data_IF_252717770314
#
_entry.id   IF_252717770314
#
_cell.length_a   1.000
_cell.length_b   1.000
_cell.length_c   1.000
_cell.angle_alpha   90.00
_cell.angle_beta   90.00
_cell.angle_gamma   90.00
#
_symmetry.space_group_name_H-M   'P 1'
#
loop_
_entity.id
_entity.type
_entity.pdbx_description
1 polymer ?
#
# COMPACT_ATOMS: atom_id res chain seq x y z
N UNK A 1 32.45 13.50 -85.61
CA UNK A 1 34.09 13.99 -85.20
C UNK A 1 34.85 13.18 -84.62
N UNK A 2 35.96 11.99 -85.23
CA UNK A 2 36.92 11.12 -84.52
C UNK A 2 36.55 10.57 -83.16
N UNK A 3 36.57 9.17 -83.54
CA UNK A 3 37.56 8.20 -84.23
C UNK A 3 38.87 8.09 -83.53
N UNK A 4 39.18 7.15 -83.16
CA UNK A 4 40.33 6.89 -82.91
C UNK A 4 41.08 6.29 -81.06
N UNK A 5 41.70 5.41 -80.59
CA UNK A 5 41.94 4.18 -80.88
C UNK A 5 43.06 3.46 -80.31
N UNK A 6 43.36 2.23 -79.50
CA UNK A 6 44.20 1.40 -78.89
C UNK A 6 43.42 0.07 -78.00
N UNK A 7 43.41 -1.07 -77.82
CA UNK A 7 44.41 -1.82 -78.66
C UNK A 7 45.26 -2.57 -77.68
N UNK A 8 45.09 -3.82 -77.04
CA UNK A 8 45.90 -5.15 -76.66
C UNK A 8 46.07 -4.87 -75.45
N UNK A 9 46.23 -6.13 -74.07
CA UNK A 9 45.98 -7.69 -74.57
C UNK A 9 46.25 -8.08 -73.24
N UNK A 10 45.55 -9.57 -73.44
CA UNK A 10 45.42 -10.28 -72.49
C UNK A 10 45.12 -11.73 -72.12
N UNK A 11 44.67 -12.61 -72.90
CA UNK A 11 44.16 -14.09 -73.62
C UNK A 11 44.17 -14.63 -72.03
N UNK A 12 43.03 -15.04 -71.46
CA UNK A 12 43.68 -16.29 -70.46
C UNK A 12 41.54 -16.76 -70.43
N UNK A 13 41.55 -17.78 -71.58
CA UNK A 13 40.69 -18.55 -72.43
C UNK A 13 40.83 -20.12 -71.01
N UNK A 14 39.68 -20.12 -70.25
CA UNK A 14 38.92 -21.68 -69.75
C UNK A 14 38.32 -21.63 -68.55
N UNK A 15 36.93 -21.86 -68.74
CA UNK A 15 35.55 -22.63 -67.36
C UNK A 15 35.32 -21.33 -66.95
N UNK A 16 33.84 -20.68 -66.68
CA UNK A 16 32.67 -21.42 -66.22
C UNK A 16 31.56 -20.98 -67.53
N UNK A 17 31.04 -21.90 -68.09
CA UNK A 17 29.52 -21.25 -68.50
C UNK A 17 28.53 -22.54 -67.62
N UNK A 18 28.18 -21.93 -66.52
CA UNK A 18 27.63 -22.57 -65.26
C UNK A 18 27.63 -21.76 -63.78
N UNK A 19 27.35 -20.37 -64.14
CA UNK A 19 27.62 -19.53 -62.23
C UNK A 19 26.87 -18.55 -62.40
N UNK A 20 25.61 -18.95 -63.45
CA UNK A 20 24.12 -17.63 -62.81
C UNK A 20 23.04 -18.25 -62.72
N UNK A 21 22.34 -19.72 -62.14
CA UNK A 21 22.19 -20.42 -61.79
C UNK A 21 21.45 -20.43 -60.22
N UNK A 22 22.30 -20.07 -59.22
CA UNK A 22 22.12 -20.10 -57.96
C UNK A 22 22.62 -18.48 -57.06
N UNK A 23 21.53 -18.47 -56.79
CA UNK A 23 21.15 -17.14 -55.51
C UNK A 23 19.82 -16.66 -55.74
N UNK A 24 18.84 -17.24 -56.13
CA UNK A 24 16.97 -17.44 -55.33
C UNK A 24 16.62 -18.21 -54.97
N UNK A 25 17.11 -17.78 -53.69
CA UNK A 25 16.21 -18.88 -52.40
C UNK A 25 14.78 -18.16 -52.71
N UNK A 26 14.05 -19.01 -52.80
CA UNK A 26 12.55 -18.72 -52.60
C UNK A 26 12.31 -18.11 -50.84
N UNK A 27 11.37 -17.15 -50.97
CA UNK A 27 10.93 -16.47 -50.09
C UNK A 27 10.12 -17.35 -48.77
N UNK A 28 11.18 -17.74 -48.09
CA UNK A 28 10.96 -18.46 -46.68
C UNK A 28 9.86 -17.70 -45.76
N UNK A 29 8.37 -18.56 -46.75
CA UNK A 29 6.97 -17.85 -46.05
C UNK A 29 6.68 -18.40 -45.29
N UNK A 30 7.72 -19.19 -43.91
CA UNK A 30 7.27 -19.02 -42.64
C UNK A 30 7.55 -18.72 -41.36
N UNK A 31 8.44 -17.42 -41.88
CA UNK A 31 9.41 -16.62 -41.04
C UNK A 31 8.73 -15.84 -39.98
N UNK A 32 7.23 -15.62 -40.04
CA UNK A 32 6.94 -14.75 -39.61
C UNK A 32 5.86 -15.21 -38.59
N UNK A 33 5.85 -16.70 -38.77
CA UNK A 33 5.23 -17.48 -37.58
C UNK A 33 5.94 -17.99 -36.34
N UNK A 34 6.47 -17.07 -35.09
CA UNK A 34 7.00 -17.69 -33.84
C UNK A 34 6.11 -18.12 -32.80
N UNK A 35 5.07 -17.94 -32.68
CA UNK A 35 4.11 -18.88 -31.70
C UNK A 35 2.99 -19.77 -32.01
N UNK A 36 2.52 -20.29 -31.32
CA UNK A 36 0.87 -21.13 -31.17
C UNK A 36 -0.12 -20.00 -31.61
N UNK A 37 -0.39 -18.64 -31.43
CA UNK A 37 -1.54 -17.98 -31.43
C UNK A 37 -1.01 -17.78 -33.39
N UNK A 38 0.07 -17.26 -33.58
CA UNK A 38 0.41 -17.01 -35.22
C UNK A 38 0.08 -18.22 -36.05
N UNK A 39 0.19 -19.51 -35.30
CA UNK A 39 0.19 -20.95 -36.22
C UNK A 39 -1.12 -20.62 -36.62
N UNK A 40 -2.24 -20.89 -35.52
CA UNK A 40 -3.69 -20.72 -35.03
C UNK A 40 -4.09 -19.81 -36.77
N UNK A 41 -3.65 -18.36 -36.62
CA UNK A 41 -4.07 -17.11 -37.25
C UNK A 41 -3.89 -17.35 -38.48
N UNK A 42 -2.67 -17.98 -39.37
CA UNK A 42 -2.19 -18.28 -40.76
C UNK A 42 -3.51 -19.66 -41.00
N UNK A 43 -3.97 -20.25 -40.31
CA UNK A 43 -5.23 -20.96 -40.94
C UNK A 43 -4.63 -22.47 -40.50
N UNK A 44 -3.18 -22.89 -40.04
CA UNK A 44 -2.74 -23.81 -40.25
C UNK A 44 -3.56 -25.21 -39.15
N UNK A 45 -3.19 -26.56 -39.42
CA UNK A 45 -3.91 -28.01 -38.70
C UNK A 45 -3.58 -27.43 -37.03
N UNK A 46 -4.36 -27.42 -36.27
CA UNK A 46 -4.15 -27.93 -34.47
C UNK A 46 -4.51 -29.10 -34.68
N UNK A 47 -3.96 -29.76 -34.09
CA UNK A 47 -4.09 -31.67 -33.44
C UNK A 47 -4.35 -31.58 -31.95
N UNK A 48 -5.70 -32.30 -32.33
CA UNK A 48 -6.31 -32.59 -31.08
C UNK A 48 -5.43 -33.55 -29.85
N UNK A 49 -4.47 -33.52 -29.74
CA UNK A 49 -3.57 -33.61 -28.50
C UNK A 49 -3.66 -32.99 -27.36
N UNK A 50 -3.60 -33.22 -26.16
CA UNK A 50 -3.33 -32.71 -25.10
C UNK A 50 -1.70 -32.39 -24.72
N UNK A 51 -1.46 -31.48 -24.37
CA UNK A 51 -2.16 -30.28 -25.11
C UNK A 51 -2.39 -29.77 -26.09
N UNK A 52 -2.69 -29.21 -26.74
CA UNK A 52 -3.10 -28.96 -27.92
C UNK A 52 -1.80 -28.33 -28.84
N UNK A 53 -2.22 -28.41 -30.10
CA UNK A 53 -0.29 -28.30 -31.29
C UNK A 53 -0.78 -27.71 -32.51
N UNK A 54 -0.16 -27.00 -32.99
CA UNK A 54 -0.62 -26.33 -34.34
C UNK A 54 0.72 -26.79 -34.92
N UNK A 55 0.80 -27.15 -36.62
CA UNK A 55 1.81 -28.06 -37.18
C UNK A 55 1.84 -26.90 -38.20
N UNK A 56 3.06 -26.48 -38.82
CA UNK A 56 3.87 -26.27 -40.13
C UNK A 56 3.89 -27.05 -40.97
N UNK A 57 3.82 -26.94 -42.65
CA UNK A 57 4.29 -27.93 -43.43
C UNK A 57 5.85 -27.66 -43.93
N UNK A 58 6.59 -27.32 -43.02
CA UNK A 58 8.00 -27.36 -42.39
C UNK A 58 8.43 -28.54 -41.70
N UNK A 59 7.44 -28.66 -40.69
CA UNK A 59 7.62 -29.40 -39.74
C UNK A 59 7.38 -29.19 -38.21
N UNK A 60 7.66 -28.00 -37.79
CA UNK A 60 7.54 -27.04 -37.10
C UNK A 60 6.54 -27.34 -36.42
N UNK A 61 6.37 -27.58 -34.74
CA UNK A 61 5.43 -27.91 -34.00
C UNK A 61 4.67 -26.25 -32.79
N UNK A 62 3.88 -25.82 -32.56
CA UNK A 62 3.53 -24.63 -31.94
C UNK A 62 2.87 -25.05 -30.73
N UNK A 63 3.22 -25.48 -29.55
CA UNK A 63 2.55 -26.12 -28.29
C UNK A 63 1.67 -25.11 -27.66
N UNK A 64 0.25 -24.90 -27.24
CA UNK A 64 -0.12 -24.14 -26.44
C UNK A 64 0.05 -24.15 -24.78
N UNK A 65 0.92 -23.53 -24.37
CA UNK A 65 1.30 -23.45 -22.89
C UNK A 65 0.03 -23.19 -22.34
N UNK A 66 -0.65 -24.55 -21.66
CA UNK A 66 -1.82 -24.41 -20.65
C UNK A 66 -0.77 -23.20 -19.29
N UNK A 67 -0.97 -22.16 -19.14
CA UNK A 67 -0.80 -21.86 -17.81
C UNK A 67 -1.17 -22.51 -16.78
N UNK A 68 -0.38 -23.96 -16.16
CA UNK A 68 -0.85 -24.23 -15.42
C UNK A 68 -0.76 -23.47 -14.04
N UNK A 69 -1.23 -22.12 -13.76
CA UNK A 69 -1.41 -21.57 -12.59
C UNK A 69 -2.18 -22.33 -11.69
N UNK A 70 -1.96 -23.68 -10.98
CA UNK A 70 -2.62 -24.61 -10.97
C UNK A 70 -1.11 -25.66 -9.75
N UNK A 71 0.02 -25.85 -9.92
CA UNK A 71 1.03 -26.53 -9.15
C UNK A 71 2.56 -26.53 -9.82
N UNK A 72 3.41 -25.83 -8.96
CA UNK A 72 3.97 -26.26 -8.60
C UNK A 72 4.65 -26.02 -6.66
N UNK A 73 4.40 -27.10 -6.46
CA UNK A 73 4.81 -27.38 -5.24
C UNK A 73 6.20 -26.52 -4.57
N UNK A 74 6.50 -25.77 -4.54
CA UNK A 74 7.73 -25.42 -3.89
C UNK A 74 7.67 -24.97 -2.33
N UNK A 75 8.01 -25.42 -1.59
CA UNK A 75 8.32 -25.08 0.24
C UNK A 75 9.15 -23.93 0.03
N UNK A 76 9.01 -22.99 -0.51
CA UNK A 76 9.86 -21.44 -0.82
C UNK A 76 9.13 -20.26 -0.12
N UNK A 77 9.74 -19.89 0.43
CA UNK A 77 9.10 -18.36 1.18
C UNK A 77 8.55 -17.64 0.04
N UNK A 78 7.36 -17.48 -0.06
CA UNK A 78 6.84 -16.88 -1.62
C UNK A 78 7.04 -15.12 -1.00
N UNK A 79 7.61 -14.02 -1.88
CA UNK A 79 7.77 -13.20 -1.18
C UNK A 79 6.61 -11.92 -1.86
N UNK A 80 5.92 -11.62 -0.84
CA UNK A 80 4.75 -10.61 -0.43
C UNK A 80 4.98 -9.24 -0.43
N UNK A 81 4.02 -8.45 -1.19
CA UNK A 81 4.09 -7.36 -0.76
C UNK A 81 3.31 -6.69 -0.27
N UNK A 82 3.07 -5.72 0.68
CA UNK A 82 2.19 -5.35 1.81
C UNK A 82 1.11 -4.59 0.98
N UNK A 83 -0.10 -5.03 1.60
CA UNK A 83 -1.15 -4.12 0.63
C UNK A 83 -1.99 -4.65 -0.31
N UNK A 84 -1.41 -5.82 -0.57
CA UNK A 84 -1.59 -6.91 -1.81
C UNK A 84 -2.10 -8.37 -1.04
N UNK A 85 -3.06 -8.52 -1.75
CA UNK A 85 -3.52 -10.08 -1.56
C UNK A 85 -2.39 -10.90 -1.66
N UNK A 86 -2.43 -12.00 -0.69
CA UNK A 86 -1.51 -13.25 -0.71
C UNK A 86 -2.11 -14.34 -0.25
N UNK A 87 -1.65 -15.91 -0.88
CA UNK A 87 -2.81 -16.57 -1.21
C UNK A 87 -1.70 -17.69 -0.26
N UNK A 88 -1.81 -18.20 0.71
CA UNK A 88 -1.09 -19.24 1.27
C UNK A 88 -1.71 -20.55 1.00
N UNK A 89 -1.07 -21.94 0.97
CA UNK A 89 -1.79 -23.02 1.44
C UNK A 89 -0.72 -23.36 2.79
N UNK A 90 -1.86 -24.36 3.36
CA UNK A 90 -1.24 -24.68 4.97
C UNK A 90 -0.05 -25.27 4.62
N UNK A 91 0.76 -25.16 5.58
CA UNK A 91 2.38 -24.54 5.87
C UNK A 91 3.41 -23.94 4.88
N UNK A 92 2.01 -23.05 4.28
CA UNK A 92 2.52 -21.87 2.99
C UNK A 92 3.10 -21.14 4.07
N UNK A 93 4.21 -19.99 3.45
CA UNK A 93 4.92 -19.02 4.17
C UNK A 93 4.90 -17.60 3.64
N UNK A 94 4.49 -16.72 3.53
CA UNK A 94 4.68 -15.71 3.12
C UNK A 94 6.04 -14.79 3.70
N UNK A 95 6.56 -14.00 2.33
CA UNK A 95 7.90 -13.48 3.43
C UNK A 95 7.32 -11.49 3.14
N UNK A 96 7.26 -10.66 3.88
CA UNK A 96 7.52 -9.31 3.81
C UNK A 96 8.25 -8.42 3.71
N UNK A 97 8.76 -7.45 3.17
CA UNK A 97 9.79 -6.13 3.64
C UNK A 97 9.82 -5.92 5.52
N UNK A 98 11.28 -5.81 5.51
CA UNK A 98 10.86 -5.83 7.03
C UNK A 98 11.11 -6.68 8.09
N UNK A 99 12.08 -7.88 7.83
CA UNK A 99 11.82 -8.83 8.47
C UNK A 99 10.28 -9.98 9.25
N UNK A 100 9.12 -9.18 8.36
CA UNK A 100 7.74 -9.94 8.56
C UNK A 100 7.75 -11.11 7.80
N UNK A 101 7.31 -12.16 8.72
CA UNK A 101 6.70 -13.43 7.75
C UNK A 101 5.66 -13.54 8.44
N UNK A 102 4.30 -14.51 7.73
CA UNK A 102 3.48 -15.03 8.02
C UNK A 102 3.07 -16.68 7.44
N UNK A 103 3.19 -17.28 7.66
CA UNK A 103 3.04 -18.89 7.78
C UNK A 103 1.41 -19.41 8.48
N UNK A 104 0.74 -19.28 7.21
CA UNK A 104 -0.74 -20.67 7.44
C UNK A 104 -0.43 -21.63 8.23
N UNK A 105 -0.81 -21.76 9.64
CA UNK A 105 -0.61 -22.81 9.74
C UNK A 105 -1.42 -24.33 10.05
N UNK A 106 -2.95 -23.70 10.17
CA UNK A 106 -4.27 -24.57 9.97
C UNK A 106 -5.52 -23.57 9.48
N UNK A 107 -6.14 -24.54 8.87
CA UNK A 107 -7.62 -23.96 8.82
C UNK A 107 -8.40 -24.35 9.25
N UNK A 108 -9.24 -24.07 10.07
CA UNK A 108 -10.48 -24.90 10.65
C UNK A 108 -11.80 -24.29 9.70
N UNK A 109 -12.25 -25.30 9.51
CA UNK A 109 -13.52 -25.61 8.45
C UNK A 109 -14.45 -25.72 9.23
N UNK A 110 -14.92 -25.14 10.06
CA UNK A 110 -16.31 -25.06 10.90
C UNK A 110 -17.77 -24.83 10.01
N UNK A 111 -17.56 -24.81 8.76
CA UNK A 111 -18.55 -24.57 7.72
C UNK A 111 -20.11 -25.40 7.54
N UNK A 112 -21.45 -25.53 7.80
CA UNK A 112 -22.22 -26.05 7.82
C UNK A 112 -22.50 -26.56 6.29
N UNK A 113 -22.28 -27.64 6.51
CA UNK A 113 -22.87 -28.29 4.69
C UNK A 113 -24.31 -27.75 4.11
N UNK A 114 -24.08 -27.87 3.14
CA UNK A 114 -25.91 -28.00 1.79
C UNK A 114 -26.49 -29.34 2.72
N UNK A 115 -27.65 -28.92 3.30
CA UNK A 115 -28.42 -30.18 4.17
C UNK A 115 -28.30 -30.08 5.48
N UNK A 116 -27.67 -29.48 5.92
CA UNK A 116 -27.98 -29.06 7.37
C UNK A 116 -28.16 -28.00 8.42
N UNK A 117 -29.41 -27.88 9.30
CA UNK A 117 -29.36 -26.77 10.06
C UNK A 117 -28.57 -26.79 10.76
N UNK A 118 -27.46 -25.76 10.47
CA UNK A 118 -26.76 -25.79 11.99
C UNK A 118 -27.86 -24.41 12.88
N UNK A 119 -27.19 -24.67 14.31
CA UNK A 119 -27.57 -23.67 14.87
C UNK A 119 -26.92 -22.33 14.84
N UNK A 120 -25.57 -22.26 14.56
CA UNK A 120 -25.16 -21.30 14.34
C UNK A 120 -24.51 -20.56 13.18
N UNK A 121 -23.90 -19.87 12.62
CA UNK A 121 -23.41 -19.52 11.33
C UNK A 121 -22.02 -19.90 11.22
N UNK A 122 -21.69 -20.76 10.32
CA UNK A 122 -20.22 -21.53 10.33
C UNK A 122 -19.50 -20.78 9.50
N UNK A 123 -18.17 -20.70 9.72
CA UNK A 123 -16.91 -19.81 9.50
C UNK A 123 -16.01 -20.64 9.40
N UNK A 124 -15.27 -19.87 8.11
CA UNK A 124 -13.86 -20.70 8.15
C UNK A 124 -12.52 -19.65 8.97
N UNK A 125 -11.57 -20.49 9.93
CA UNK A 125 -10.87 -19.67 10.71
C UNK A 125 -9.47 -19.79 10.56
N UNK A 126 -9.00 -18.98 9.85
CA UNK A 126 -7.37 -19.48 9.40
C UNK A 126 -6.39 -18.95 10.65
N UNK A 127 -5.70 -19.93 11.17
CA UNK A 127 -4.68 -19.72 12.26
C UNK A 127 -3.12 -19.58 11.69
N UNK A 128 -2.24 -18.56 11.88
CA UNK A 128 -1.44 -17.76 11.15
C UNK A 128 -0.19 -17.40 11.51
N UNK A 129 0.81 -17.98 11.90
CA UNK A 129 2.11 -17.86 12.64
C UNK A 129 2.65 -16.41 12.26
N UNK A 130 2.63 -15.39 13.00
CA UNK A 130 3.22 -14.11 12.18
C UNK A 130 4.91 -14.00 12.86
N UNK A 131 5.74 -14.07 12.52
CA UNK A 131 7.07 -13.45 12.42
C UNK A 131 7.27 -12.54 12.10
N UNK A 132 7.92 -11.93 13.45
CA UNK A 132 8.41 -10.32 13.18
C UNK A 132 10.00 -10.32 14.18
N UNK A 133 10.98 -9.77 13.45
CA UNK A 133 12.10 -9.96 13.89
C UNK A 133 12.48 -11.19 14.73
N UNK A 134 12.14 -12.13 14.43
CA UNK A 134 12.67 -13.51 15.12
C UNK A 134 11.48 -13.95 16.38
N UNK A 135 10.39 -13.17 16.55
CA UNK A 135 9.35 -13.51 17.75
C UNK A 135 8.22 -13.79 16.62
N UNK A 136 7.69 -15.07 17.04
CA UNK A 136 6.89 -15.56 16.49
C UNK A 136 5.11 -15.40 17.26
N UNK A 137 4.55 -15.03 16.85
CA UNK A 137 2.62 -14.79 17.96
C UNK A 137 1.94 -15.67 16.62
N UNK A 138 0.31 -15.92 17.44
CA UNK A 138 -0.10 -16.97 17.03
C UNK A 138 -1.33 -15.86 16.20
N UNK A 139 -2.04 -15.72 15.25
CA UNK A 139 -3.18 -14.56 15.04
C UNK A 139 -4.03 -15.47 13.79
N UNK A 140 -5.07 -16.11 15.02
CA UNK A 140 -6.24 -16.60 14.53
C UNK A 140 -7.50 -15.15 13.72
N UNK A 141 -7.46 -15.21 12.09
CA UNK A 141 -8.80 -14.96 11.81
C UNK A 141 -9.82 -15.65 10.98
N UNK A 142 -10.91 -15.16 10.78
CA UNK A 142 -11.72 -15.80 10.55
C UNK A 142 -13.04 -14.62 9.92
N UNK A 143 -13.52 -15.96 8.65
CA UNK A 143 -14.63 -15.21 7.65
C UNK A 143 -15.48 -14.00 8.06
N UNK A 144 -16.08 -14.33 9.02
CA UNK A 144 -17.40 -13.49 9.90
C UNK A 144 -16.89 -12.79 11.41
N UNK A 145 -16.70 -14.13 12.37
CA UNK A 145 -15.96 -12.92 13.33
C UNK A 145 -14.66 -12.55 13.73
N UNK A 146 -14.04 -12.42 12.97
CA UNK A 146 -12.55 -11.55 13.09
C UNK A 146 -11.67 -11.95 12.11
N UNK A 147 -12.25 -11.20 10.85
CA UNK A 147 -11.73 -10.76 9.57
C UNK A 147 -10.53 -10.01 9.93
N UNK A 148 -10.22 -9.34 10.53
CA UNK A 148 -9.30 -8.68 10.66
C UNK A 148 -8.82 -8.05 12.15
N UNK A 149 -6.90 -7.90 12.00
CA UNK A 149 -6.08 -7.84 13.82
C UNK A 149 -5.41 -6.87 13.13
N UNK A 150 -5.00 -6.07 14.18
CA UNK A 150 -3.57 -5.58 14.06
C UNK A 150 -2.60 -6.25 15.18
N UNK A 151 -1.32 -6.43 14.71
CA UNK A 151 -0.55 -6.92 15.76
C UNK A 151 1.01 -5.99 15.31
N UNK A 152 1.30 -5.60 16.30
CA UNK A 152 2.86 -4.72 16.08
C UNK A 152 3.19 -3.97 14.77
N UNK A 153 2.04 -3.14 14.98
CA UNK A 153 1.80 -2.22 13.95
C UNK A 153 1.27 -2.34 12.51
N UNK A 154 0.82 -3.97 12.23
CA UNK A 154 0.61 -4.23 10.73
C UNK A 154 -1.08 -4.56 11.30
N UNK A 155 -1.73 -4.45 10.01
CA UNK A 155 -3.37 -5.09 10.08
C UNK A 155 -3.09 -6.03 9.13
N UNK A 156 -3.94 -7.58 9.96
CA UNK A 156 -3.36 -8.42 9.15
C UNK A 156 -5.30 -8.65 8.66
N UNK A 157 -5.90 -9.03 7.18
CA UNK A 157 -6.94 -8.95 7.13
C UNK A 157 -6.79 -10.28 6.40
N UNK A 158 -8.05 -11.06 6.63
CA UNK A 158 -8.22 -12.16 5.67
C UNK A 158 -9.93 -11.74 4.69
N UNK A 159 -9.28 -12.07 3.82
CA UNK A 159 -10.08 -11.36 2.66
C UNK A 159 -10.87 -12.48 2.51
N UNK A 160 -10.37 -14.21 2.50
CA UNK A 160 -10.43 -15.19 1.91
C UNK A 160 -10.24 -16.48 2.40
N UNK A 161 -10.97 -17.36 2.67
CA UNK A 161 -10.57 -18.87 2.90
C UNK A 161 -11.23 -20.18 2.26
N UNK A 162 -10.67 -21.05 1.89
CA UNK A 162 -10.85 -22.50 1.51
C UNK A 162 -10.70 -23.16 2.52
N UNK A 163 -10.83 -24.71 2.52
CA UNK A 163 -10.49 -25.34 3.35
C UNK A 163 -8.98 -25.53 3.23
N UNK A 164 -8.36 -25.98 2.21
CA UNK A 164 -6.57 -25.75 2.04
C UNK A 164 -6.06 -24.44 1.38
N UNK A 165 -7.01 -23.15 1.44
CA UNK A 165 -6.21 -22.03 1.19
C UNK A 165 -6.41 -21.07 1.97
N UNK A 166 -5.78 -19.42 2.40
CA UNK A 166 -6.17 -18.43 2.81
C UNK A 166 -5.42 -17.64 2.05
N UNK A 167 -6.43 -16.08 1.57
CA UNK A 167 -6.00 -15.24 1.02
C UNK A 167 -6.08 -13.98 2.21
N UNK A 168 -5.04 -13.84 2.75
CA UNK A 168 -4.63 -12.65 3.35
C UNK A 168 -4.03 -11.14 3.01
N UNK A 169 -4.29 -10.28 3.59
CA UNK A 169 -3.75 -8.87 2.98
C UNK A 169 -2.98 -8.59 4.27
N UNK A 170 -1.33 -7.98 4.10
CA UNK A 170 -1.17 -7.33 5.19
C UNK A 170 -0.75 -5.75 5.12
N UNK A 171 -1.36 -5.40 5.51
CA UNK A 171 -1.06 -3.68 5.60
C UNK A 171 -0.26 -3.21 6.91
N UNK A 172 0.28 -1.76 6.87
CA UNK A 172 0.77 -1.23 7.66
C UNK A 172 -0.37 -1.29 8.83
N UNK A 173 -0.85 -1.04 9.94
CA UNK A 173 -2.02 -0.55 10.48
C UNK A 173 -1.66 1.10 10.55
N UNK A 174 -2.90 1.51 10.13
CA UNK A 174 -3.29 3.14 10.36
C UNK A 174 -2.71 3.64 11.88
N UNK A 175 -1.44 4.95 11.52
CA UNK A 175 -1.07 5.39 12.75
C UNK A 175 -2.56 6.01 13.85
N UNK A 176 -2.83 5.75 14.50
CA UNK A 176 -3.91 6.48 15.15
C UNK A 176 -3.87 7.70 15.05
N UNK A 177 -4.19 8.62 14.84
CA UNK A 177 -4.14 10.39 14.87
C UNK A 177 -3.86 10.71 16.57
N UNK A 178 -2.26 11.00 16.66
CA UNK A 178 -1.64 11.63 17.86
C UNK A 178 -1.58 13.67 17.42
N UNK A 179 -1.99 14.16 18.26
CA UNK A 179 -1.68 15.24 18.53
C UNK A 179 -2.02 16.13 19.56
N UNK A 180 -2.39 17.43 19.83
CA UNK A 180 -2.64 18.22 20.66
C UNK A 180 -4.08 18.84 20.32
N UNK A 181 -5.12 18.68 21.09
CA UNK A 181 -6.41 19.52 21.41
C UNK A 181 -6.24 20.18 23.14
N UNK A 182 -7.34 21.43 22.46
CA UNK A 182 -6.91 23.00 23.06
C UNK A 182 -8.03 23.32 23.42
N UNK A 183 -8.64 23.98 24.44
CA UNK A 183 -9.56 25.19 24.48
C UNK A 183 -8.58 26.48 25.33
N UNK A 184 -9.06 27.62 24.65
CA UNK A 184 -8.66 28.80 24.53
C UNK A 184 -9.62 30.00 25.23
N UNK A 185 -9.13 30.41 26.57
CA UNK A 185 -10.06 31.17 27.18
C UNK A 185 -9.64 32.51 27.88
N UNK A 186 -10.50 33.63 27.71
CA UNK A 186 -10.11 34.94 28.19
C UNK A 186 -10.79 35.49 29.42
N UNK A 187 -10.11 35.74 30.47
CA UNK A 187 -10.30 35.98 31.91
C UNK A 187 -9.50 37.43 32.27
N UNK A 188 -9.60 37.68 33.28
CA UNK A 188 -11.21 38.18 33.92
C UNK A 188 -11.87 39.43 32.79
N UNK A 189 -12.85 39.23 32.91
CA UNK A 189 -13.87 39.87 32.00
C UNK A 189 -14.60 41.12 32.71
N UNK A 190 -14.51 41.18 33.87
CA UNK A 190 -15.15 42.05 34.72
C UNK A 190 -13.95 42.95 35.42
N UNK A 191 -14.06 44.03 35.72
CA UNK A 191 -12.58 44.42 37.05
C UNK A 191 -13.10 44.26 38.42
N UNK A 192 -14.01 43.79 38.88
CA UNK A 192 -14.33 43.68 39.93
C UNK A 192 -15.70 42.12 40.18
N UNK A 193 -15.12 40.97 40.35
CA UNK A 193 -15.90 39.97 41.40
C UNK A 193 -16.36 40.38 42.36
N UNK A 194 -18.22 39.71 42.29
CA UNK A 194 -18.93 40.27 43.42
C UNK A 194 -19.42 38.60 43.53
N UNK A 195 -19.35 38.35 45.02
CA UNK A 195 -20.21 37.13 45.71
C UNK A 195 -21.53 37.57 46.07
N UNK A 196 -22.51 36.46 45.40
CA UNK A 196 -22.01 35.42 44.90
C UNK A 196 -21.62 35.96 42.94
N UNK A 197 -20.84 34.80 42.62
CA UNK A 197 -19.99 35.38 41.29
C UNK A 197 -20.77 35.57 40.36
N UNK A 198 -20.85 36.74 39.58
CA UNK A 198 -21.54 37.38 38.39
C UNK A 198 -21.49 36.38 37.01
N UNK A 199 -22.44 35.45 36.12
CA UNK A 199 -22.28 34.79 35.62
C UNK A 199 -21.83 35.45 34.01
N UNK A 200 -22.20 36.45 33.99
CA UNK A 200 -21.90 37.34 32.75
C UNK A 200 -20.05 38.07 33.06
N UNK A 201 -19.70 37.66 34.00
CA UNK A 201 -18.22 37.85 34.59
C UNK A 201 -17.16 36.38 34.13
N UNK A 202 -17.97 35.76 33.63
CA UNK A 202 -17.51 33.76 33.41
C UNK A 202 -16.07 34.41 32.16
N UNK A 203 -14.99 33.58 32.55
CA UNK A 203 -14.11 33.55 31.54
C UNK A 203 -15.10 33.21 30.21
N UNK A 204 -14.97 33.38 29.07
CA UNK A 204 -15.13 33.18 27.45
C UNK A 204 -14.12 33.14 26.84
N UNK A 205 -14.62 31.66 25.65
CA UNK A 205 -13.74 31.08 25.05
C UNK A 205 -13.41 32.33 24.20
N UNK A 206 -11.82 31.99 23.81
CA UNK A 206 -10.96 32.72 22.98
C UNK A 206 -10.89 32.28 21.47
N UNK A 207 -11.49 33.26 20.85
CA UNK A 207 -11.97 33.19 19.12
C UNK A 207 -10.98 33.60 18.49
N UNK A 208 -10.83 32.49 17.18
CA UNK A 208 -9.87 33.09 15.99
C UNK A 208 -8.61 33.84 17.03
N UNK A 209 -7.95 33.19 17.51
CA UNK A 209 -6.78 33.62 18.61
C UNK A 209 -5.68 32.95 17.58
N UNK A 210 -4.33 33.26 17.58
CA UNK A 210 -3.38 32.87 16.41
C UNK A 210 -2.72 31.07 17.60
N UNK A 211 -2.90 30.43 17.38
CA UNK A 211 -2.26 29.12 17.73
C UNK A 211 -0.87 29.04 17.05
N UNK A 212 0.32 28.94 17.56
CA UNK A 212 1.80 28.29 17.45
C UNK A 212 1.93 27.29 17.82
N UNK A 213 2.12 26.05 17.23
CA UNK A 213 2.60 24.92 18.22
C UNK A 213 4.25 24.90 17.51
N UNK A 214 5.26 24.88 18.74
CA UNK A 214 6.63 25.13 18.31
C UNK A 214 7.16 23.31 18.71
N UNK A 215 8.30 22.78 17.79
CA UNK A 215 8.54 21.49 18.33
C UNK A 215 9.76 21.89 19.45
N UNK A 216 9.67 21.70 20.64
CA UNK A 216 11.04 21.84 21.86
C UNK A 216 12.21 21.46 21.13
N UNK A 217 12.09 20.45 20.58
CA UNK A 217 13.72 19.56 20.20
C UNK A 217 14.23 20.67 19.33
N UNK A 218 13.96 21.22 18.53
CA UNK A 218 14.25 21.91 17.02
C UNK A 218 14.11 23.58 17.37
N UNK A 219 12.84 24.04 17.58
CA UNK A 219 12.12 25.25 17.47
C UNK A 219 11.81 25.35 16.57
N UNK A 220 11.42 24.73 15.34
CA UNK A 220 10.50 24.31 14.11
C UNK A 220 9.06 24.81 14.31
N UNK A 221 8.37 25.38 13.79
CA UNK A 221 6.65 25.51 13.92
C UNK A 221 6.11 23.75 13.02
N UNK A 222 5.80 23.72 13.85
CA UNK A 222 4.81 22.16 14.05
C UNK A 222 3.58 22.34 13.31
N UNK A 223 2.82 23.30 13.99
CA UNK A 223 1.26 23.97 13.33
C UNK A 223 1.18 25.21 13.80
N UNK A 224 0.34 25.84 12.62
CA UNK A 224 -0.15 26.96 12.85
C UNK A 224 -1.72 27.14 12.58
N UNK A 225 -2.43 27.89 13.23
CA UNK A 225 -3.88 27.56 12.94
C UNK A 225 -4.77 28.68 13.71
N UNK A 226 -5.34 28.77 13.77
CA UNK A 226 -6.94 29.52 14.75
C UNK A 226 -7.68 28.88 15.72
N UNK A 227 -7.94 29.50 17.03
CA UNK A 227 -8.69 28.69 17.37
C UNK A 227 -10.78 28.89 16.77
N UNK A 228 -11.17 28.28 16.87
CA UNK A 228 -13.00 28.08 16.64
C UNK A 228 -13.30 29.24 17.21
N UNK A 229 -15.19 29.44 17.19
CA UNK A 229 -15.48 30.70 17.85
C UNK A 229 -16.06 29.98 19.13
N UNK A 230 -15.52 28.68 19.71
CA UNK A 230 -15.50 28.08 20.94
C UNK A 230 -14.32 27.96 21.89
N UNK A 231 -13.25 28.64 21.43
CA UNK A 231 -11.88 28.82 21.88
C UNK A 231 -11.51 27.82 21.55
N UNK A 232 -12.07 26.75 20.71
CA UNK A 232 -10.72 24.90 20.85
C UNK A 232 -10.23 25.25 19.56
N UNK A 233 -9.13 24.34 19.44
CA UNK A 233 -8.22 24.09 18.90
C UNK A 233 -7.42 22.66 18.63
N UNK A 234 -7.07 21.94 17.18
CA UNK A 234 -6.51 20.77 17.47
C UNK A 234 -5.45 20.78 16.19
N UNK A 235 -4.70 20.21 16.62
CA UNK A 235 -3.25 20.43 15.52
C UNK A 235 -3.00 18.49 15.85
N UNK A 236 -3.33 17.73 14.98
CA UNK A 236 -2.47 16.64 14.13
C UNK A 236 -1.14 16.51 14.21
N UNK A 237 -0.25 15.91 15.38
CA UNK A 237 1.24 16.02 15.53
C UNK A 237 2.03 14.86 15.84
N UNK A 238 3.01 14.42 15.48
CA UNK A 238 3.94 13.52 15.75
C UNK A 238 4.11 13.42 17.41
N UNK A 239 4.40 12.35 17.81
CA UNK A 239 4.66 11.99 19.16
C UNK A 239 5.88 12.72 19.26
N UNK A 240 6.17 13.49 20.71
CA UNK A 240 7.46 14.30 20.76
C UNK A 240 6.78 15.64 22.09
N UNK A 241 7.94 16.58 22.27
CA UNK A 241 7.21 17.61 23.31
C UNK A 241 7.35 18.83 22.07
N UNK A 242 5.79 19.58 22.94
CA UNK A 242 5.53 20.77 22.09
C UNK A 242 5.20 21.63 22.94
N UNK A 243 5.75 23.39 22.24
CA UNK A 243 4.94 24.54 23.40
C UNK A 243 4.16 24.96 22.33
N UNK A 244 2.78 25.40 23.00
CA UNK A 244 1.80 26.15 22.54
C UNK A 244 2.02 27.55 22.37
N UNK A 245 2.18 28.70 21.77
CA UNK A 245 2.35 30.19 21.98
C UNK A 245 0.63 30.44 20.89
N UNK A 246 0.04 31.08 22.05
CA UNK A 246 -1.04 31.46 21.58
C UNK A 246 -1.58 33.21 21.73
N UNK A 247 -1.42 33.76 20.55
CA UNK A 247 -1.11 35.62 20.01
C UNK A 247 -2.66 35.82 20.02
N UNK A 248 -2.50 37.37 19.82
CA UNK A 248 -3.77 38.15 19.47
C UNK A 248 -3.94 37.86 18.00
N UNK A 249 -5.14 37.85 16.81
CA UNK A 249 -5.11 38.04 15.53
C UNK A 249 -4.78 38.85 14.74
N UNK A 250 -5.08 39.92 15.54
CA UNK A 250 -4.87 41.54 14.70
C UNK A 250 -3.30 41.87 15.47
N UNK A 251 -2.18 40.94 16.11
CA UNK A 251 -0.77 41.43 16.61
C UNK A 251 -1.13 42.40 17.65
N UNK A 252 -2.38 42.33 18.36
CA UNK A 252 -2.32 43.15 19.77
C UNK A 252 -1.44 42.54 20.96
N UNK A 253 -0.78 43.58 21.79
CA UNK A 253 0.00 42.62 22.87
C UNK A 253 -0.74 41.98 23.93
N UNK A 254 -2.54 42.57 23.74
CA UNK A 254 -3.32 42.04 24.36
C UNK A 254 -4.47 40.96 23.84
N UNK A 255 -5.14 40.08 24.35
CA UNK A 255 -5.41 39.58 25.61
C UNK A 255 -3.61 38.52 26.12
N UNK A 256 -3.05 38.69 27.03
CA UNK A 256 -1.72 38.09 27.07
C UNK A 256 -1.85 36.30 27.94
N UNK A 257 -1.29 35.24 26.77
CA UNK A 257 -1.83 34.14 26.69
C UNK A 257 -0.19 33.53 27.16
N UNK A 258 -0.44 32.76 28.68
CA UNK A 258 0.87 31.68 29.43
C UNK A 258 1.50 30.85 27.93
N UNK A 259 2.40 30.89 27.26
CA UNK A 259 3.10 29.57 26.77
C UNK A 259 3.05 28.37 27.67
N UNK A 260 2.06 27.24 26.96
CA UNK A 260 1.85 26.16 27.31
C UNK A 260 2.25 24.87 27.11
N UNK A 261 3.18 23.59 28.15
CA UNK A 261 3.87 22.68 26.70
C UNK A 261 3.03 21.81 27.06
N UNK A 262 3.09 20.72 26.05
CA UNK A 262 2.49 19.88 25.80
C UNK A 262 3.16 18.47 25.09
N UNK A 263 3.36 17.47 25.88
CA UNK A 263 4.06 16.16 25.47
C UNK A 263 2.91 15.11 24.44
N UNK A 264 2.83 14.70 23.04
CA UNK A 264 2.04 13.69 22.69
C UNK A 264 2.50 12.82 22.77
N UNK A 265 1.34 12.01 22.97
CA UNK A 265 1.89 10.31 22.72
C UNK A 265 1.52 9.45 21.68
N UNK A 266 2.27 8.40 21.12
CA UNK A 266 1.32 8.27 20.09
C UNK A 266 -0.14 7.36 19.94
N UNK A 267 -0.84 7.74 19.10
CA UNK A 267 -2.15 7.40 19.06
C UNK A 267 -2.90 8.37 20.08
N UNK A 268 -2.60 9.58 20.81
CA UNK A 268 -3.38 9.99 21.75
C UNK A 268 -3.90 11.41 21.57
N UNK A 269 -4.46 12.18 21.82
CA UNK A 269 -4.56 13.68 21.73
C UNK A 269 -4.38 14.17 23.53
N UNK A 270 -3.30 15.19 23.26
CA UNK A 270 -2.85 15.84 24.47
C UNK A 270 -4.33 16.87 24.57
N UNK A 271 -4.43 17.08 25.94
CA UNK A 271 -5.93 18.26 26.31
C UNK A 271 -5.07 18.68 27.19
N UNK A 272 -4.92 20.34 26.12
CA UNK A 272 -4.49 22.06 27.12
C UNK A 272 -5.34 22.74 27.15
N UNK A 273 -5.47 23.49 28.55
CA UNK A 273 -5.91 24.81 28.37
C UNK A 273 -5.48 25.77 28.77
N UNK A 274 -5.75 26.96 27.64
CA UNK A 274 -4.60 28.01 27.56
C UNK A 274 -5.64 29.49 28.41
N UNK A 275 -5.23 30.02 29.94
CA UNK A 275 -6.08 30.54 29.79
C UNK A 275 -4.84 32.49 29.62
N UNK A 276 -5.74 33.15 29.00
CA UNK A 276 -5.05 34.45 28.45
C UNK A 276 -5.46 35.25 29.48
N UNK A 277 -4.68 36.47 30.23
CA UNK A 277 -5.31 37.45 31.06
C UNK A 277 -5.83 38.92 29.66
N UNK A 278 -6.42 38.99 30.02
CA UNK A 278 -7.45 40.12 29.45
C UNK A 278 -6.90 41.62 29.53
N UNK A 279 -6.06 41.49 30.88
CA UNK A 279 -5.73 42.74 31.02
C UNK A 279 -6.37 43.92 32.11
N UNK A 280 -7.90 43.36 32.39
CA UNK A 280 -8.67 44.21 33.21
C UNK A 280 -8.29 43.55 33.99
N UNK A 281 -8.23 45.23 35.22
CA UNK A 281 -7.63 45.00 35.99
C UNK A 281 -8.67 45.74 37.34
#
# INVERSE_FOLDING_TARGET
MNQKTLIAAGIGAAVIAGGAWLFFAPPDTYSNIASYEDCVAAGYPVLETYPEQCKLPDGRTFTHAIDDSGSVATTTAQTAVLGKPVTLRTGGKAVFPGELSLTLKEINDSRCPQDVQCVWQGELSALFSVTLGGVSEELRLGTVMKQSAVLKGYTFTLQSATPESATAVVAVAPVPASGISGFIHTGPTCPVERMPPDPNCADRPYANAKVVIRNKANGAVASQSASDLKGNFRAALAPGAYAIEVSSPTGSPLPFCETKEAEVKTGAFTSVDVSCDSGIR
#
